data_IF_230849789067
#
_entry.id   IF_230849789067
#
_cell.length_a   1.000
_cell.length_b   1.000
_cell.length_c   1.000
_cell.angle_alpha   90.00
_cell.angle_beta   90.00
_cell.angle_gamma   90.00
#
_symmetry.space_group_name_H-M   'P 1'
#
loop_
_entity.id
_entity.type
_entity.pdbx_description
1 polymer ?
#
# COMPACT_ATOMS: atom_id res chain seq x y z
N UNK A 1 32.25 -2.69 -8.61
CA UNK A 1 32.30 -4.15 -7.83
C UNK A 1 32.92 -3.86 -6.41
N UNK A 2 33.45 -3.58 -6.30
CA UNK A 2 34.49 -3.42 -4.82
C UNK A 2 33.44 -2.79 -3.61
N UNK A 3 32.40 -1.82 -3.76
CA UNK A 3 31.56 -1.01 -2.76
C UNK A 3 30.35 -2.30 -2.86
N UNK A 4 29.80 -2.88 -3.48
CA UNK A 4 28.82 -3.85 -3.31
C UNK A 4 29.21 -4.93 -3.21
N UNK A 5 30.56 -5.36 -3.07
CA UNK A 5 31.01 -6.57 -2.40
C UNK A 5 30.62 -6.37 -1.08
N UNK A 6 31.59 -4.96 -0.65
CA UNK A 6 31.83 -4.80 1.01
C UNK A 6 30.26 -4.83 1.69
N UNK A 7 29.36 -3.93 0.55
CA UNK A 7 28.09 -3.43 1.21
C UNK A 7 26.86 -5.16 1.25
N UNK A 8 27.12 -6.00 0.83
CA UNK A 8 26.65 -7.40 0.80
C UNK A 8 27.17 -8.25 1.15
N UNK A 9 28.51 -8.17 1.85
CA UNK A 9 29.64 -8.97 2.59
C UNK A 9 29.62 -9.82 1.42
N UNK A 10 30.01 -10.24 0.48
CA UNK A 10 30.03 -10.91 -0.36
C UNK A 10 31.70 -10.94 -1.62
N UNK A 11 32.51 -11.72 -1.85
CA UNK A 11 33.38 -12.00 -2.99
C UNK A 11 32.85 -11.05 -3.69
N UNK A 12 34.07 -10.03 -4.47
CA UNK A 12 33.94 -9.27 -5.73
C UNK A 12 33.33 -10.55 -6.85
N UNK A 13 34.03 -11.73 -6.97
CA UNK A 13 33.61 -13.02 -7.59
C UNK A 13 32.09 -12.80 -8.09
N UNK A 14 31.62 -12.93 -6.97
CA UNK A 14 29.77 -13.04 -6.42
C UNK A 14 28.98 -12.23 -7.78
N UNK A 15 29.87 -10.62 -7.04
CA UNK A 15 29.39 -9.54 -7.45
C UNK A 15 29.10 -9.76 -9.23
N UNK A 16 30.08 -9.59 -10.00
CA UNK A 16 30.59 -10.08 -10.57
C UNK A 16 29.93 -11.20 -11.83
N UNK A 17 29.67 -12.03 -11.41
CA UNK A 17 28.69 -13.53 -11.54
C UNK A 17 27.00 -12.53 -11.53
N UNK A 18 26.94 -12.25 -10.37
CA UNK A 18 25.29 -11.73 -10.06
C UNK A 18 25.16 -10.80 -11.34
N UNK A 19 25.95 -9.71 -11.67
CA UNK A 19 26.33 -9.09 -12.98
C UNK A 19 25.85 -9.96 -14.81
N UNK A 20 26.49 -10.84 -14.49
CA UNK A 20 26.62 -11.54 -15.47
C UNK A 20 24.99 -12.25 -15.27
N UNK A 21 24.29 -13.00 -14.48
CA UNK A 21 23.26 -13.23 -14.91
C UNK A 21 22.19 -12.08 -14.63
N UNK A 22 22.11 -11.14 -14.45
CA UNK A 22 21.11 -9.32 -14.55
C UNK A 22 21.48 -9.42 -16.18
N UNK A 23 22.39 -9.23 -16.67
CA UNK A 23 22.51 -9.41 -18.37
C UNK A 23 22.13 -10.00 -18.76
N UNK A 24 22.45 -11.32 -18.33
CA UNK A 24 21.47 -12.59 -19.01
C UNK A 24 19.71 -12.65 -18.69
N UNK A 25 19.57 -11.68 -17.84
CA UNK A 25 17.84 -11.75 -17.11
C UNK A 25 17.51 -10.81 -18.36
N UNK A 26 18.03 -9.91 -19.36
CA UNK A 26 17.73 -8.76 -19.87
C UNK A 26 18.22 -7.31 -19.14
N UNK A 27 18.84 -7.49 -18.23
CA UNK A 27 18.85 -6.06 -17.42
C UNK A 27 20.22 -5.39 -17.81
N UNK A 28 20.06 -4.55 -19.04
CA UNK A 28 21.94 -3.87 -19.50
C UNK A 28 21.64 -2.96 -18.04
N UNK A 29 23.26 -3.75 -18.09
CA UNK A 29 24.17 -3.26 -16.50
C UNK A 29 25.71 -2.80 -17.79
N UNK A 30 25.36 -0.96 -17.46
CA UNK A 30 27.01 -0.32 -18.38
C UNK A 30 27.87 -0.80 -16.83
N UNK A 31 29.24 -1.06 -16.85
CA UNK A 31 30.07 -1.07 -16.49
C UNK A 31 31.33 -0.32 -16.78
N UNK A 32 31.90 0.92 -16.05
CA UNK A 32 32.95 1.93 -16.30
C UNK A 32 33.91 1.46 -15.26
N UNK A 33 35.10 1.41 -16.28
CA UNK A 33 36.69 1.46 -15.37
C UNK A 33 37.12 2.36 -15.25
N UNK A 34 37.85 2.40 -13.81
CA UNK A 34 38.17 3.99 -13.70
C UNK A 34 38.06 5.05 -12.30
N UNK A 35 38.66 6.16 -12.54
CA UNK A 35 37.89 6.73 -11.20
C UNK A 35 37.21 7.31 -11.33
N UNK A 36 35.98 7.09 -10.69
CA UNK A 36 34.31 7.42 -10.94
C UNK A 36 33.40 6.51 -12.14
N UNK A 37 34.59 5.83 -12.41
CA UNK A 37 33.87 4.28 -12.60
C UNK A 37 32.96 3.25 -11.61
N UNK A 38 32.10 2.84 -12.23
CA UNK A 38 30.85 2.10 -11.66
C UNK A 38 30.39 1.10 -12.56
N UNK A 39 29.26 0.59 -11.90
CA UNK A 39 27.69 -0.42 -12.18
C UNK A 39 27.47 0.48 -12.40
N UNK A 40 26.22 0.99 -13.75
CA UNK A 40 25.23 1.30 -14.07
C UNK A 40 23.84 0.80 -14.54
N UNK A 41 23.18 0.65 -14.40
CA UNK A 41 21.77 0.41 -15.43
C UNK A 41 21.92 1.86 -17.30
N UNK A 42 22.14 1.22 -18.25
CA UNK A 42 21.73 1.49 -19.30
C UNK A 42 21.30 2.94 -19.24
N UNK A 43 21.22 3.97 -19.70
CA UNK A 43 20.89 5.13 -20.04
C UNK A 43 19.06 4.83 -20.90
N UNK A 44 18.47 5.02 -20.49
CA UNK A 44 17.15 4.65 -21.35
C UNK A 44 16.49 3.81 -21.05
N UNK A 45 17.08 2.48 -20.32
CA UNK A 45 16.46 1.35 -19.69
C UNK A 45 15.67 1.54 -18.83
N UNK A 46 14.21 1.10 -19.08
CA UNK A 46 13.02 1.14 -18.46
C UNK A 46 13.25 -0.36 -17.88
N UNK A 47 12.94 -0.61 -16.87
CA UNK A 47 12.41 -2.42 -17.10
C UNK A 47 11.41 -2.66 -17.43
N UNK A 48 11.36 -3.08 -18.64
CA UNK A 48 10.89 -3.36 -19.96
C UNK A 48 9.71 -4.03 -18.69
N UNK A 49 8.29 -3.97 -19.54
CA UNK A 49 7.12 -4.42 -19.32
C UNK A 49 7.10 -6.22 -19.06
N UNK A 50 7.83 -6.63 -19.53
CA UNK A 50 7.94 -8.41 -19.17
C UNK A 50 7.94 -8.85 -18.45
N UNK A 51 8.32 -8.16 -17.02
CA UNK A 51 8.08 -8.92 -15.67
C UNK A 51 5.97 -8.86 -15.15
N UNK A 52 5.27 -8.48 -16.01
CA UNK A 52 4.24 -8.68 -16.30
C UNK A 52 3.31 -8.70 -17.42
N UNK A 53 2.46 -9.26 -17.50
CA UNK A 53 1.64 -9.58 -18.48
C UNK A 53 0.82 -8.98 -18.62
N UNK A 54 0.09 -8.60 -19.48
CA UNK A 54 -1.22 -7.48 -19.49
C UNK A 54 -2.52 -8.34 -18.55
N UNK A 55 -2.75 -9.67 -18.35
CA UNK A 55 -3.57 -9.45 -17.54
C UNK A 55 -3.35 -9.31 -15.58
N UNK A 56 -2.25 -9.55 -15.69
CA UNK A 56 -1.46 -9.14 -14.21
C UNK A 56 -1.60 -7.49 -14.14
N UNK A 57 -1.24 -7.10 -14.91
CA UNK A 57 -1.02 -5.37 -15.28
C UNK A 57 -2.35 -5.15 -14.89
N UNK A 58 -3.28 -5.52 -15.68
CA UNK A 58 -4.77 -4.79 -15.91
C UNK A 58 -5.82 -5.55 -14.15
N UNK A 59 -4.84 -6.71 -13.69
CA UNK A 59 -5.57 -7.19 -12.08
C UNK A 59 -4.73 -5.96 -10.83
N UNK A 60 -3.59 -5.31 -11.59
CA UNK A 60 -3.18 -4.99 -10.34
C UNK A 60 -3.90 -3.32 -10.61
N UNK A 61 -4.05 -2.79 -11.52
CA UNK A 61 -4.53 -1.01 -12.09
C UNK A 61 -6.29 -1.43 -11.70
N UNK A 62 -6.95 -2.55 -11.64
CA UNK A 62 -8.04 -2.69 -11.24
C UNK A 62 -8.20 -2.51 -9.94
N UNK A 63 -7.31 -3.33 -8.80
CA UNK A 63 -7.03 -3.65 -7.70
C UNK A 63 -6.91 -2.08 -6.81
N UNK A 64 -5.64 -1.15 -7.61
CA UNK A 64 -5.43 0.10 -7.18
C UNK A 64 -6.90 0.76 -6.62
N UNK A 65 -7.45 1.22 -8.20
CA UNK A 65 -8.35 1.88 -8.22
C UNK A 65 -9.66 1.31 -7.37
N UNK A 66 -9.99 0.63 -7.29
CA UNK A 66 -10.54 -0.17 -6.00
C UNK A 66 -10.33 1.02 -5.17
N UNK A 67 -9.02 0.34 -4.52
CA UNK A 67 -8.89 1.16 -3.20
C UNK A 67 -9.10 2.35 -3.06
N UNK A 68 -8.58 3.00 -4.19
CA UNK A 68 -8.54 4.35 -4.83
C UNK A 68 -10.30 5.39 -4.24
N UNK A 69 -10.96 4.51 -4.90
CA UNK A 69 -12.52 4.55 -4.69
C UNK A 69 -12.52 5.48 -2.85
N UNK A 70 -11.64 4.91 -1.90
CA UNK A 70 -12.11 5.48 -0.34
C UNK A 70 -10.63 6.19 0.07
N UNK A 71 -9.37 6.50 -0.83
CA UNK A 71 -8.53 7.35 -0.32
C UNK A 71 -8.75 8.61 -0.98
N UNK A 72 -8.93 9.36 0.07
CA UNK A 72 -8.52 11.12 -0.32
C UNK A 72 -7.43 11.69 -1.62
N UNK A 73 -6.72 10.46 -1.65
CA UNK A 73 -5.32 11.09 -2.40
C UNK A 73 -5.43 9.92 -3.45
N UNK A 74 -6.25 9.38 -4.77
CA UNK A 74 -5.88 8.52 -5.64
C UNK A 74 -4.67 8.11 -6.14
N UNK A 75 -3.99 7.03 -6.09
CA UNK A 75 -2.62 6.66 -6.43
C UNK A 75 -2.82 6.14 -8.07
N UNK A 76 -4.42 5.81 -8.53
CA UNK A 76 -4.04 4.76 -9.35
C UNK A 76 -3.41 5.85 -10.41
N UNK A 77 -4.14 6.78 -10.93
CA UNK A 77 -3.77 7.31 -12.29
C UNK A 77 -2.45 7.61 -12.68
N UNK A 78 -1.57 7.79 -11.12
CA UNK A 78 -0.41 8.36 -11.66
C UNK A 78 0.61 6.90 -12.09
N UNK A 79 -0.21 5.83 -11.38
CA UNK A 79 0.36 4.14 -11.07
C UNK A 79 0.04 3.73 -12.81
N UNK A 80 -0.96 4.13 -13.63
CA UNK A 80 -1.36 3.44 -14.57
C UNK A 80 -0.86 4.05 -15.57
N UNK A 81 0.01 5.76 -15.41
CA UNK A 81 0.80 5.98 -16.33
C UNK A 81 2.52 5.92 -16.66
N UNK A 82 2.56 5.23 -15.20
CA UNK A 82 4.09 4.75 -14.93
C UNK A 82 4.05 3.36 -15.63
N UNK A 83 2.80 2.77 -15.46
CA UNK A 83 3.13 1.44 -15.90
C UNK A 83 2.08 0.93 -17.08
N UNK A 84 1.33 1.61 -17.32
CA UNK A 84 0.95 1.25 -18.75
C UNK A 84 0.91 2.50 -19.84
N UNK A 85 1.01 2.16 -21.32
CA UNK A 85 1.33 3.04 -22.09
C UNK A 85 -0.16 3.12 -23.19
N UNK A 86 -0.56 2.74 -22.80
CA UNK A 86 -2.43 2.15 -23.44
C UNK A 86 -3.32 2.28 -22.43
N UNK A 87 -4.53 3.35 -22.74
CA UNK A 87 -5.64 2.96 -22.64
C UNK A 87 -6.05 1.25 -22.50
N UNK A 88 -6.42 0.73 -21.17
CA UNK A 88 -7.19 -0.46 -21.78
C UNK A 88 -8.54 0.00 -21.67
N UNK A 89 -9.74 -0.74 -22.02
CA UNK A 89 -10.93 -0.79 -21.52
C UNK A 89 -11.12 -1.45 -20.46
N UNK A 90 -12.08 -0.85 -19.25
CA UNK A 90 -11.91 -1.65 -18.40
C UNK A 90 -13.06 -2.25 -18.51
N UNK A 91 -12.96 -3.68 -18.34
CA UNK A 91 -14.12 -4.26 -18.29
C UNK A 91 -14.75 -4.46 -16.35
N UNK A 92 -13.88 -4.26 -15.46
CA UNK A 92 -14.53 -4.41 -13.91
C UNK A 92 -13.80 -2.89 -13.91
N UNK A 93 -14.76 -3.09 -12.95
CA UNK A 93 -15.07 -1.57 -12.15
C UNK A 93 -15.12 -2.48 -10.49
N UNK A 94 -14.34 -1.88 -9.40
CA UNK A 94 -14.54 -2.37 -8.35
C UNK A 94 -14.62 -0.69 -7.23
N UNK A 95 -15.49 -0.34 -6.98
CA UNK A 95 -15.74 -0.03 -6.13
C UNK A 95 -15.65 0.18 -4.39
N UNK A 96 -14.75 0.44 -3.56
CA UNK A 96 -14.90 -0.27 -2.57
C UNK A 96 -15.60 1.16 -1.58
N UNK A 97 -16.13 2.36 -2.06
CA UNK A 97 -16.62 3.27 -1.04
C UNK A 97 -18.17 2.74 -0.90
N UNK A 98 -18.81 3.45 0.45
CA UNK A 98 -19.90 3.60 0.56
C UNK A 98 -21.15 4.40 0.01
N UNK A 99 -22.08 4.30 0.51
CA UNK A 99 -23.12 5.18 -0.31
C UNK A 99 -22.96 6.68 0.70
N UNK A 100 -22.19 6.77 1.85
CA UNK A 100 -21.45 7.98 2.19
C UNK A 100 -19.65 8.13 2.73
N UNK A 101 -19.55 7.83 1.47
CA UNK A 101 -18.38 8.04 0.61
C UNK A 101 -17.32 8.96 1.34
N UNK A 102 -17.80 10.85 1.55
CA UNK A 102 -16.84 11.59 2.32
C UNK A 102 -16.82 10.84 3.80
N UNK A 103 -17.82 10.41 4.81
CA UNK A 103 -17.72 10.34 5.82
C UNK A 103 -16.79 8.98 6.00
N UNK A 104 -17.18 8.13 4.84
CA UNK A 104 -16.32 6.50 5.03
C UNK A 104 -14.25 7.12 4.61
N UNK A 105 -14.46 7.62 4.03
CA UNK A 105 -12.91 8.49 3.38
C UNK A 105 -12.57 8.72 4.68
N UNK A 106 -13.01 9.93 5.09
CA UNK A 106 -12.45 10.66 6.50
C UNK A 106 -12.34 9.77 7.37
N UNK A 107 -13.12 8.39 7.95
CA UNK A 107 -12.63 7.66 9.30
C UNK A 107 -11.40 6.77 8.70
N UNK A 108 -11.33 5.80 7.54
CA UNK A 108 -10.29 5.75 7.03
C UNK A 108 -8.97 6.41 7.05
N UNK A 109 -9.01 7.27 6.52
CA UNK A 109 -8.00 8.40 6.96
C UNK A 109 -7.39 8.88 8.52
N UNK A 110 -8.32 8.98 9.26
CA UNK A 110 -7.91 9.43 10.56
C UNK A 110 -7.51 7.92 11.24
N UNK A 111 -7.98 6.72 11.05
CA UNK A 111 -7.95 5.61 11.63
C UNK A 111 -6.37 5.19 10.91
N UNK A 112 -5.71 5.27 9.66
CA UNK A 112 -4.53 4.88 9.23
C UNK A 112 -3.26 5.94 10.02
N UNK A 113 -3.63 7.52 10.48
CA UNK A 113 -2.88 7.83 10.86
C UNK A 113 -2.86 7.54 12.34
N UNK A 114 -3.92 7.04 12.85
CA UNK A 114 -3.94 6.42 14.50
C UNK A 114 -3.25 5.07 14.36
N UNK A 115 -3.22 4.40 13.76
CA UNK A 115 -2.37 3.49 13.18
C UNK A 115 -0.51 3.44 13.39
N UNK A 116 -0.68 4.23 12.20
CA UNK A 116 1.03 4.82 11.96
C UNK A 116 1.97 5.51 12.70
N UNK A 117 0.77 6.41 13.93
CA UNK A 117 1.40 7.15 15.12
C UNK A 117 1.38 6.77 16.56
N UNK A 118 0.76 5.38 16.16
CA UNK A 118 -0.02 4.43 17.59
C UNK A 118 -0.22 4.95 18.76
N UNK A 119 -1.38 5.75 17.83
CA UNK A 119 -2.16 6.94 19.08
C UNK A 119 -3.76 6.09 19.41
N UNK A 120 -4.42 6.34 20.23
CA UNK A 120 -5.48 5.75 20.41
C UNK A 120 -7.06 6.46 20.04
N UNK A 121 -7.94 5.99 19.51
CA UNK A 121 -9.25 6.58 19.24
C UNK A 121 -10.28 6.63 20.17
N UNK A 122 -11.30 7.70 20.48
CA UNK A 122 -12.08 7.64 20.78
C UNK A 122 -13.57 7.84 20.07
N UNK A 123 -14.48 7.19 19.99
CA UNK A 123 -15.69 7.25 19.04
C UNK A 123 -16.98 6.80 20.23
N UNK A 124 -17.85 6.87 19.20
CA UNK A 124 -19.27 6.51 20.16
C UNK A 124 -19.57 5.25 18.78
N UNK A 125 -20.23 3.94 19.36
CA UNK A 125 -20.64 3.06 18.77
C UNK A 125 -21.79 2.13 18.89
N UNK A 126 -22.72 2.53 17.82
CA UNK A 126 -24.01 1.99 17.71
C UNK A 126 -23.64 0.67 17.93
N UNK A 127 -24.74 -0.19 18.73
CA UNK A 127 -24.59 -1.73 18.97
C UNK A 127 -26.04 -2.10 19.14
N UNK A 128 -26.35 -3.12 19.27
CA UNK A 128 -28.17 -3.50 20.14
C UNK A 128 -28.35 -3.63 21.44
N UNK A 129 -27.21 -2.75 21.80
CA UNK A 129 -27.36 -2.58 23.05
C UNK A 129 -27.44 -1.17 23.67
N UNK A 130 -27.76 -0.15 22.11
CA UNK A 130 -27.34 1.11 22.36
C UNK A 130 -26.06 1.47 21.84
N UNK A 131 -26.02 3.07 21.90
CA UNK A 131 -24.82 3.93 21.93
C UNK A 131 -24.04 3.73 23.11
N UNK A 132 -22.71 3.66 22.74
CA UNK A 132 -21.75 3.74 24.07
C UNK A 132 -20.50 4.19 23.57
N UNK A 133 -19.93 4.98 24.10
CA UNK A 133 -18.43 5.94 23.81
C UNK A 133 -17.44 4.59 24.56
N UNK A 134 -16.63 4.81 23.61
CA UNK A 134 -15.34 3.47 22.95
C UNK A 134 -14.19 4.63 23.13
N UNK A 135 -13.36 3.49 23.91
CA UNK A 135 -11.85 4.12 23.51
C UNK A 135 -11.08 2.96 23.19
N UNK A 136 -9.85 2.68 22.09
CA UNK A 136 -9.52 1.96 21.48
C UNK A 136 -8.26 1.90 20.88
N UNK A 137 -7.65 0.70 20.66
CA UNK A 137 -6.12 1.15 20.52
C UNK A 137 -6.16 0.31 18.80
N UNK A 138 -6.23 1.54 17.77
CA UNK A 138 -6.17 1.01 16.28
C UNK A 138 -5.09 0.08 15.91
N UNK A 139 -5.25 -1.38 15.43
CA UNK A 139 -4.54 -2.25 14.97
C UNK A 139 -4.22 -2.43 13.16
N UNK A 140 -5.78 -2.30 12.80
CA UNK A 140 -5.85 -2.85 11.48
C UNK A 140 -7.25 -1.83 11.42
N UNK A 141 -7.37 -1.69 9.85
CA UNK A 141 -8.28 -1.83 9.23
C UNK A 141 -8.53 -2.57 7.83
N UNK A 142 -9.82 -3.12 7.54
CA UNK A 142 -9.95 -4.13 7.11
C UNK A 142 -11.38 -4.51 6.17
N UNK A 143 -11.12 -4.73 4.86
CA UNK A 143 -12.92 -5.04 3.83
C UNK A 143 -12.95 -6.12 4.21
N UNK A 144 -14.47 -6.77 5.05
CA UNK A 144 -14.56 -7.71 5.06
C UNK A 144 -16.27 -8.01 4.72
N UNK A 145 -16.81 -8.96 4.18
CA UNK A 145 -18.33 -9.22 4.26
C UNK A 145 -19.33 -7.96 3.63
N UNK A 146 -18.46 -7.34 2.61
CA UNK A 146 -18.54 -6.24 1.54
C UNK A 146 -19.09 -4.74 3.29
N UNK A 147 -18.73 -4.64 3.65
CA UNK A 147 -18.60 -3.71 4.83
C UNK A 147 -16.71 -3.20 4.83
N UNK A 148 -16.27 -1.94 5.62
CA UNK A 148 -15.31 -1.54 6.43
C UNK A 148 -15.76 -2.00 7.92
N UNK A 149 -14.44 -2.34 8.69
CA UNK A 149 -13.80 -2.90 9.68
C UNK A 149 -12.89 -2.02 10.11
N UNK A 150 -12.75 -1.69 11.65
CA UNK A 150 -11.94 -1.10 12.41
C UNK A 150 -11.30 -2.29 13.42
N UNK A 151 -10.12 -3.24 13.82
CA UNK A 151 -9.76 -4.21 14.33
C UNK A 151 -9.07 -3.54 15.07
N UNK A 152 -9.59 -3.37 16.50
CA UNK A 152 -8.59 -2.89 17.71
C UNK A 152 -8.73 -3.62 19.21
N UNK A 153 -7.69 -3.02 20.40
CA UNK A 153 -7.89 -3.43 21.12
C UNK A 153 -8.81 -2.49 22.06
N UNK A 154 -9.56 -2.66 22.26
CA UNK A 154 -11.05 -1.91 22.98
C UNK A 154 -10.55 -1.77 24.37
N UNK A 155 -10.29 -0.25 24.94
CA UNK A 155 -9.65 -0.46 26.25
C UNK A 155 -11.12 -0.66 27.32
N UNK A 156 -11.96 -0.05 26.97
CA UNK A 156 -13.10 -0.01 27.58
C UNK A 156 -13.97 -1.68 28.41
N UNK A 157 -13.39 -2.38 27.26
CA UNK A 157 -13.81 -3.95 27.35
C UNK A 157 -12.84 -4.43 27.61
N UNK A 158 -11.39 -4.33 27.66
CA UNK A 158 -10.52 -5.07 27.70
C UNK A 158 -10.15 -6.10 26.84
N UNK A 159 -10.56 -6.10 25.72
CA UNK A 159 -10.11 -7.43 24.70
C UNK A 159 -9.93 -6.59 23.36
N UNK A 160 -9.78 -7.47 22.19
CA UNK A 160 -9.75 -7.11 20.65
C UNK A 160 -11.10 -6.97 20.39
N UNK A 161 -11.64 -6.20 19.67
CA UNK A 161 -12.34 -6.42 19.11
C UNK A 161 -12.43 -5.45 17.19
N UNK A 162 -13.82 -5.95 16.72
CA UNK A 162 -14.16 -5.96 14.81
C UNK A 162 -15.34 -4.62 15.42
N UNK A 163 -15.36 -3.99 14.89
CA UNK A 163 -15.78 -2.48 14.55
C UNK A 163 -16.62 -1.93 13.36
N UNK A 164 -17.76 -2.36 12.73
CA UNK A 164 -18.21 -1.84 11.40
C UNK A 164 -17.85 0.01 11.99
N UNK A 165 -17.57 0.16 10.61
CA UNK A 165 -17.24 1.78 10.15
C UNK A 165 -18.22 2.41 10.34
N UNK A 166 -19.25 2.11 9.77
CA UNK A 166 -20.40 2.51 9.26
C UNK A 166 -21.47 2.51 10.68
N UNK A 167 -21.28 1.90 11.64
CA UNK A 167 -21.83 2.16 13.08
C UNK A 167 -20.90 3.23 14.03
N UNK A 168 -20.29 3.42 13.45
CA UNK A 168 -18.94 4.38 14.24
C UNK A 168 -19.18 5.94 14.08
N UNK A 169 -19.35 7.06 15.07
CA UNK A 169 -19.18 8.12 15.35
C UNK A 169 -18.67 9.26 15.77
N UNK A 170 -18.21 10.11 15.33
CA UNK A 170 -17.46 11.05 16.28
C UNK A 170 -15.97 10.62 16.53
N UNK A 171 -15.41 10.34 15.52
CA UNK A 171 -14.28 9.63 15.74
C UNK A 171 -13.19 10.30 16.19
N UNK A 172 -12.49 10.64 16.50
CA UNK A 172 -11.27 11.25 17.54
C UNK A 172 -9.98 10.74 17.45
N UNK A 173 -8.76 11.31 17.57
CA UNK A 173 -7.15 10.72 18.41
C UNK A 173 -8.00 11.16 19.77
N UNK A 174 -7.04 10.15 20.50
CA UNK A 174 -7.19 10.53 21.97
C UNK A 174 -5.97 11.23 22.38
N UNK A 175 -5.25 11.95 22.69
CA UNK A 175 -4.21 12.44 23.26
C UNK A 175 -3.21 11.53 24.26
N UNK A 176 -3.85 10.35 24.43
CA UNK A 176 -3.47 9.67 25.99
C UNK A 176 -3.06 8.55 25.02
#
# INVERSE_FOLDING_TARGET
APVLAEKFEVSRRTINRDIEALCLAGIPLVTEQGRGGGISIAPGYKLEKELLTEEELQAILIGVRGVDSILKQPKGPVLADKLSQRETEEQVLIDLASFYKDSLTEKISLLRDAISRRLAVSFRYYSEKGEELRQAEPCRIAYQWNAWYLIAWCRTKKEFRTFKLARLWDLTLSEE
#
